data_IF_654127097992
#
_entry.id   IF_654127097992
#
_cell.length_a   1.000
_cell.length_b   1.000
_cell.length_c   1.000
_cell.angle_alpha   90.00
_cell.angle_beta   90.00
_cell.angle_gamma   90.00
#
_symmetry.space_group_name_H-M   'P 1'
#
loop_
_entity.id
_entity.type
_entity.pdbx_description
1 polymer ?
#
# COMPACT_ATOMS: atom_id res chain seq x y z
N UNK A 1 -11.59 3.10 -21.06
CA UNK A 1 -10.68 4.40 -21.18
C UNK A 1 -9.53 4.18 -20.16
N UNK A 2 -8.73 4.92 -20.53
CA UNK A 2 -7.49 4.70 -20.15
C UNK A 2 -7.65 5.38 -18.50
N UNK A 3 -7.18 4.80 -17.58
CA UNK A 3 -6.81 5.18 -16.21
C UNK A 3 -6.19 6.48 -15.84
N UNK A 4 -5.52 6.70 -16.93
CA UNK A 4 -4.28 7.67 -16.73
C UNK A 4 -4.55 9.37 -17.89
N UNK A 5 -4.75 10.25 -17.63
CA UNK A 5 -5.19 11.65 -17.65
C UNK A 5 -3.93 12.28 -17.55
N UNK A 6 -4.33 13.16 -18.50
CA UNK A 6 -3.20 14.76 -18.30
C UNK A 6 -4.20 15.46 -17.79
N UNK A 7 -3.34 16.11 -16.59
CA UNK A 7 -4.18 17.45 -15.85
C UNK A 7 -3.11 18.39 -15.60
N UNK A 8 -3.72 19.63 -15.94
CA UNK A 8 -2.89 21.18 -15.90
C UNK A 8 -3.45 21.41 -14.10
N UNK A 9 -2.34 21.92 -13.27
CA UNK A 9 -2.47 22.72 -12.64
C UNK A 9 -3.31 24.20 -12.58
N UNK A 10 -4.32 24.43 -11.77
CA UNK A 10 -5.07 25.09 -11.56
C UNK A 10 -4.98 26.13 -10.30
N UNK A 11 -5.00 25.55 -9.23
CA UNK A 11 -5.15 26.16 -7.88
C UNK A 11 -4.71 24.82 -7.01
N UNK A 12 -4.19 25.72 -5.62
CA UNK A 12 -3.78 24.97 -4.48
C UNK A 12 -5.11 25.59 -3.40
N UNK A 13 -5.74 24.26 -2.88
CA UNK A 13 -6.77 24.31 -1.29
C UNK A 13 -6.03 23.89 -0.80
N UNK A 14 -5.70 24.47 0.21
CA UNK A 14 -5.14 23.96 1.55
C UNK A 14 -4.02 23.17 1.10
N UNK A 15 -3.54 21.43 1.55
CA UNK A 15 -3.21 20.86 1.27
C UNK A 15 -3.07 19.93 -0.35
N UNK A 16 -4.36 20.19 -0.96
CA UNK A 16 -4.05 19.93 -2.37
C UNK A 16 -3.89 20.53 -3.36
N UNK A 17 -3.99 19.90 -4.62
CA UNK A 17 -3.44 20.38 -5.68
C UNK A 17 -5.05 20.43 -6.57
N UNK A 18 -5.48 21.51 -7.33
CA UNK A 18 -6.53 21.41 -8.07
C UNK A 18 -6.29 21.27 -9.58
N UNK A 19 -6.41 20.95 -10.01
CA UNK A 19 -6.23 20.52 -11.81
C UNK A 19 -7.68 20.33 -12.39
N UNK A 20 -7.18 20.96 -13.98
CA UNK A 20 -7.81 20.76 -14.95
C UNK A 20 -7.52 19.42 -15.82
N UNK A 21 -8.93 18.58 -15.58
CA UNK A 21 -8.55 17.25 -17.11
C UNK A 21 -9.26 17.03 -18.04
N UNK A 22 -8.87 17.17 -18.76
CA UNK A 22 -9.90 16.60 -20.66
C UNK A 22 -10.33 15.65 -20.42
N UNK A 23 -11.56 15.48 -20.45
CA UNK A 23 -12.28 14.63 -20.45
C UNK A 23 -12.63 14.04 -22.37
N UNK A 24 -12.05 14.55 -23.28
CA UNK A 24 -11.43 14.39 -24.65
C UNK A 24 -11.61 15.62 -25.27
N UNK A 25 -11.74 15.46 -26.69
CA UNK A 25 -11.52 16.04 -27.82
C UNK A 25 -13.30 17.28 -27.19
N UNK A 26 -13.39 18.26 -27.41
CA UNK A 26 -14.16 18.95 -27.56
C UNK A 26 -15.31 19.04 -26.21
N UNK A 27 -14.97 18.46 -25.28
CA UNK A 27 -15.26 18.64 -23.95
C UNK A 27 -14.80 19.47 -23.33
N UNK A 28 -15.47 20.30 -22.27
CA UNK A 28 -15.27 20.88 -21.02
C UNK A 28 -14.13 19.89 -20.42
N UNK A 29 -12.96 20.90 -19.99
CA UNK A 29 -12.12 20.54 -18.65
C UNK A 29 -12.49 20.34 -17.65
N UNK A 30 -12.96 19.10 -16.98
CA UNK A 30 -13.43 18.95 -15.58
C UNK A 30 -12.11 18.97 -14.11
N UNK A 31 -12.73 19.79 -13.32
CA UNK A 31 -11.76 19.98 -12.17
C UNK A 31 -11.28 18.26 -10.94
N UNK A 32 -10.43 18.00 -10.79
CA UNK A 32 -9.58 16.80 -10.28
C UNK A 32 -8.88 17.32 -9.11
N UNK A 33 -9.17 16.52 -8.05
CA UNK A 33 -8.75 17.02 -7.22
C UNK A 33 -7.09 15.90 -6.89
N UNK A 34 -5.68 16.72 -6.63
CA UNK A 34 -5.15 15.28 -6.54
C UNK A 34 -4.32 16.25 -4.77
N UNK A 35 -4.64 14.83 -3.74
CA UNK A 35 -4.60 15.20 -2.48
C UNK A 35 -3.11 14.82 -1.95
N UNK A 36 -2.53 15.64 -0.99
CA UNK A 36 -1.37 15.55 -0.28
C UNK A 36 -0.86 14.14 -0.25
N UNK A 37 -1.86 13.52 0.01
CA UNK A 37 -1.30 11.99 0.56
C UNK A 37 -0.87 11.12 -1.05
N UNK A 38 -1.34 12.04 -2.06
CA UNK A 38 -1.31 11.30 -3.72
C UNK A 38 -0.28 12.37 -4.54
N UNK A 39 0.32 13.20 -4.10
CA UNK A 39 1.37 13.79 -4.19
C UNK A 39 2.49 13.40 -4.24
N UNK A 40 3.88 13.53 -5.42
CA UNK A 40 5.27 13.60 -5.22
C UNK A 40 6.10 14.14 -4.68
N UNK A 41 7.29 14.08 -4.01
CA UNK A 41 7.71 14.93 -3.12
C UNK A 41 8.69 15.21 -3.85
N UNK A 42 8.94 15.04 -5.41
CA UNK A 42 9.60 15.51 -5.94
C UNK A 42 9.08 16.46 -7.22
N UNK A 43 7.58 16.43 -6.95
CA UNK A 43 6.76 16.95 -8.41
C UNK A 43 7.09 18.59 -7.72
N UNK A 44 7.22 19.46 -8.61
CA UNK A 44 6.75 21.01 -8.63
C UNK A 44 5.96 21.32 -9.13
N UNK A 45 4.32 21.55 -8.54
CA UNK A 45 3.25 21.84 -8.90
C UNK A 45 3.32 23.34 -9.04
N UNK A 46 3.33 23.84 -10.23
CA UNK A 46 3.05 25.73 -10.44
C UNK A 46 2.15 25.76 -11.34
N UNK A 47 1.62 26.67 -11.39
CA UNK A 47 0.48 27.19 -12.56
C UNK A 47 0.39 26.37 -13.23
N UNK A 48 -0.28 26.06 -14.36
CA UNK A 48 -0.49 25.41 -15.41
C UNK A 48 0.58 24.87 -15.75
N UNK A 49 1.20 24.14 -14.94
CA UNK A 49 2.22 23.04 -15.49
C UNK A 49 1.19 22.02 -15.59
N UNK A 50 1.84 21.10 -16.77
CA UNK A 50 1.02 19.81 -16.39
C UNK A 50 1.73 18.31 -16.12
N UNK A 51 0.99 17.17 -15.64
CA UNK A 51 1.09 15.98 -15.42
C UNK A 51 0.48 15.40 -15.60
N UNK A 52 0.89 13.98 -15.73
CA UNK A 52 0.07 11.96 -15.99
C UNK A 52 -0.31 11.97 -14.64
N UNK A 53 -1.89 11.68 -14.39
CA UNK A 53 -2.51 11.66 -13.40
C UNK A 53 -3.04 10.11 -13.68
N UNK A 54 -2.91 9.49 -12.40
CA UNK A 54 -3.87 8.55 -12.20
C UNK A 54 -5.52 7.97 -11.96
N UNK A 55 -6.39 8.28 -12.61
CA UNK A 55 -8.07 8.61 -11.96
C UNK A 55 -7.90 7.15 -10.86
N UNK A 56 -8.07 8.28 -9.53
CA UNK A 56 -7.69 6.94 -8.65
C UNK A 56 -9.77 6.31 -7.94
N UNK A 57 -10.65 7.81 -8.07
CA UNK A 57 -11.77 7.82 -7.76
C UNK A 57 -13.15 8.68 -8.54
N UNK A 58 -13.75 8.13 -8.65
CA UNK A 58 -15.25 9.42 -9.17
C UNK A 58 -16.48 9.41 -8.30
N UNK A 59 -16.17 10.85 -7.41
CA UNK A 59 -17.18 10.35 -6.36
C UNK A 59 -18.82 10.70 -7.13
N UNK A 60 -19.64 9.97 -6.93
CA UNK A 60 -20.86 9.97 -7.32
C UNK A 60 -21.82 10.42 -6.47
N UNK A 61 -21.32 10.54 -5.57
CA UNK A 61 -22.27 12.04 -4.65
C UNK A 61 -21.80 13.28 -5.03
N UNK A 62 -23.36 14.51 -4.99
CA UNK A 62 -22.62 15.75 -5.57
C UNK A 62 -22.31 16.34 -4.59
N UNK A 63 -20.81 16.94 -4.55
CA UNK A 63 -19.94 17.33 -3.43
C UNK A 63 -19.98 19.15 -4.01
N UNK A 64 -19.77 20.12 -3.34
CA UNK A 64 -19.50 20.91 -3.12
C UNK A 64 -17.88 21.12 -4.09
N UNK A 65 -17.54 21.32 -5.10
CA UNK A 65 -15.81 20.56 -5.55
C UNK A 65 -15.59 19.89 -6.26
N UNK A 66 -14.54 19.62 -7.03
CA UNK A 66 -13.88 18.82 -7.56
C UNK A 66 -14.65 16.76 -7.37
N UNK A 67 -15.30 16.17 -7.97
CA UNK A 67 -15.83 15.22 -7.98
C UNK A 67 -14.87 13.82 -8.52
N UNK A 68 -13.42 14.14 -9.36
CA UNK A 68 -12.51 13.38 -9.58
C UNK A 68 -11.57 13.62 -8.58
N UNK A 69 -11.04 12.08 -8.12
CA UNK A 69 -9.47 12.24 -7.05
C UNK A 69 -8.74 11.39 -7.98
N UNK A 70 -7.64 12.23 -8.28
CA UNK A 70 -6.52 11.91 -8.90
C UNK A 70 -5.59 11.72 -8.53
N UNK A 71 -4.02 10.63 -8.54
CA UNK A 71 -3.04 10.19 -7.70
C UNK A 71 -1.69 10.40 -9.29
N UNK A 72 -1.09 10.71 -8.13
CA UNK A 72 0.90 10.81 -8.64
C UNK A 72 1.31 9.51 -8.18
N UNK A 73 0.69 9.35 -6.89
CA UNK A 73 1.52 7.90 -5.75
C UNK A 73 1.27 6.34 -6.33
N UNK A 74 0.03 6.35 -7.00
CA UNK A 74 -0.68 5.21 -7.59
C UNK A 74 0.07 4.57 -8.24
N UNK A 75 0.30 2.98 -8.04
CA UNK A 75 1.26 2.00 -8.79
C UNK A 75 0.37 1.78 -10.61
N UNK A 76 -0.94 2.00 -10.48
CA UNK A 76 -1.09 1.87 -11.65
C UNK A 76 -0.70 3.34 -12.89
N UNK A 77 -0.48 4.13 -12.49
CA UNK A 77 0.49 5.25 -13.04
C UNK A 77 1.67 4.30 -13.36
N UNK A 78 2.88 3.96 -12.80
CA UNK A 78 4.35 3.15 -13.47
C UNK A 78 3.45 2.64 -14.58
N UNK A 79 2.52 1.65 -14.00
CA UNK A 79 1.98 0.08 -15.08
C UNK A 79 1.56 1.09 -16.76
N UNK A 80 1.00 2.00 -16.96
CA UNK A 80 0.75 2.65 -17.72
C UNK A 80 1.82 3.62 -18.59
N UNK A 81 2.67 3.95 -17.86
CA UNK A 81 3.79 4.46 -18.80
C UNK A 81 4.72 3.19 -19.10
N UNK A 82 5.02 2.10 -18.56
CA UNK A 82 5.44 0.99 -19.01
C UNK A 82 5.16 0.60 -20.41
N UNK A 83 3.63 0.72 -20.37
CA UNK A 83 2.73 0.43 -21.53
C UNK A 83 2.65 1.05 -22.36
N UNK A 84 3.30 2.33 -22.28
CA UNK A 84 3.31 3.48 -22.89
C UNK A 84 4.80 3.46 -24.16
N UNK A 85 5.60 2.94 -23.01
CA UNK A 85 7.10 3.49 -23.72
C UNK A 85 7.55 1.78 -23.57
N UNK A 86 7.02 0.64 -24.00
CA UNK A 86 7.34 -0.74 -24.29
C UNK A 86 6.37 -1.52 -24.97
N UNK A 87 7.00 -1.56 -26.36
CA UNK A 87 5.84 -2.09 -27.33
C UNK A 87 5.71 -3.60 -26.93
N UNK A 88 6.59 -4.19 -26.51
CA UNK A 88 6.60 -5.72 -26.60
C UNK A 88 5.40 -5.68 -25.32
N UNK A 89 5.06 -4.85 -24.22
CA UNK A 89 4.05 -5.02 -23.43
C UNK A 89 2.52 -4.69 -24.02
N UNK A 90 2.75 -3.92 -25.15
CA UNK A 90 1.29 -3.22 -25.78
C UNK A 90 1.46 -4.26 -26.86
N UNK A 91 2.35 -5.45 -27.19
CA UNK A 91 1.85 -6.65 -28.41
C UNK A 91 1.60 -7.85 -27.31
N UNK A 92 1.71 -7.84 -26.12
CA UNK A 92 1.33 -8.55 -24.98
C UNK A 92 2.26 -10.10 -25.09
N UNK A 93 3.28 -10.02 -25.57
CA UNK A 93 4.46 -10.65 -25.58
C UNK A 93 5.18 -10.50 -24.24
N UNK A 94 5.13 -9.81 -23.61
CA UNK A 94 5.69 -9.28 -21.96
C UNK A 94 4.71 -8.48 -21.36
N UNK A 95 4.31 -8.66 -20.16
CA UNK A 95 3.38 -8.18 -19.12
C UNK A 95 4.23 -8.23 -18.10
N UNK A 96 3.28 -7.27 -17.24
CA UNK A 96 3.32 -7.11 -15.87
C UNK A 96 2.85 -7.54 -15.04
N UNK A 97 3.79 -8.33 -14.13
CA UNK A 97 2.54 -9.25 -13.37
C UNK A 97 2.91 -8.51 -11.86
N UNK A 98 3.52 -7.87 -11.42
CA UNK A 98 2.84 -7.71 -9.86
C UNK A 98 4.17 -5.38 -10.09
N UNK A 99 3.52 -5.12 -8.98
CA UNK A 99 4.24 -3.95 -8.45
C UNK A 99 4.18 -3.24 -7.62
N UNK A 100 5.39 -3.44 -6.76
CA UNK A 100 6.02 -2.73 -5.36
C UNK A 100 5.96 -1.53 -5.50
N UNK A 101 5.58 -0.45 -5.19
CA UNK A 101 5.62 1.18 -5.26
C UNK A 101 6.09 2.10 -3.70
N UNK A 102 6.55 2.74 -3.63
CA UNK A 102 6.83 3.59 -2.25
C UNK A 102 7.18 5.23 -3.03
N UNK A 103 6.40 5.42 -3.14
CA UNK A 103 6.10 6.88 -4.09
C UNK A 103 6.38 7.96 -3.06
N UNK A 104 6.03 7.57 -1.35
CA UNK A 104 6.20 8.52 -0.42
C UNK A 104 7.08 7.83 0.74
N UNK A 105 8.27 7.52 0.86
CA UNK A 105 8.75 6.55 1.73
C UNK A 105 8.84 7.68 3.30
N UNK A 106 8.35 7.16 4.33
CA UNK A 106 8.22 7.43 5.79
C UNK A 106 9.38 8.86 6.03
N UNK A 107 10.54 8.02 5.82
CA UNK A 107 11.79 9.07 5.91
C UNK A 107 12.27 10.26 4.98
N UNK A 108 12.76 11.07 4.99
CA UNK A 108 13.20 12.22 4.35
C UNK A 108 14.56 11.34 3.49
N UNK A 109 15.35 10.50 4.54
CA UNK A 109 16.61 10.49 4.15
C UNK A 109 16.47 9.09 3.23
N UNK A 110 15.10 9.10 2.75
CA UNK A 110 15.24 7.90 1.71
C UNK A 110 14.48 7.69 0.69
N UNK A 111 14.71 7.86 -0.75
CA UNK A 111 13.95 8.45 -2.08
C UNK A 111 12.83 7.47 -2.26
N UNK A 112 12.07 8.04 -3.26
CA UNK A 112 10.99 6.92 -4.06
C UNK A 112 11.59 5.91 -5.18
N UNK A 113 10.99 4.80 -4.25
CA UNK A 113 11.41 3.76 -5.33
C UNK A 113 10.50 2.45 -5.62
N UNK A 114 10.50 2.66 -6.70
CA UNK A 114 9.69 1.21 -7.58
C UNK A 114 10.37 -0.44 -7.92
N UNK A 115 9.56 -1.12 -7.30
CA UNK A 115 9.82 -2.56 -7.97
C UNK A 115 8.62 -3.25 -8.63
N UNK A 116 9.12 -3.71 -9.77
CA UNK A 116 8.36 -3.95 -11.01
C UNK A 116 8.58 -5.41 -11.35
N UNK A 117 8.00 -6.42 -11.40
CA UNK A 117 8.04 -7.70 -11.75
C UNK A 117 7.01 -7.64 -13.17
N UNK A 118 8.44 -8.45 -14.24
CA UNK A 118 7.73 -8.88 -15.45
C UNK A 118 8.16 -9.88 -15.89
N UNK A 119 7.13 -10.58 -16.51
CA UNK A 119 7.12 -11.54 -17.01
C UNK A 119 7.13 -11.66 -18.97
N UNK A 120 7.52 -12.94 -19.39
CA UNK A 120 7.33 -13.25 -20.85
C UNK A 120 6.61 -14.46 -20.91
N UNK A 121 5.57 -14.05 -22.10
CA UNK A 121 5.09 -15.47 -22.60
C UNK A 121 5.82 -16.13 -23.77
N UNK A 122 6.60 -15.18 -24.41
CA UNK A 122 7.94 -16.29 -25.52
C UNK A 122 8.75 -16.21 -24.57
N UNK A 123 9.35 -17.37 -24.83
CA UNK A 123 10.52 -17.84 -24.23
C UNK A 123 12.29 -17.11 -24.89
N UNK A 124 11.69 -16.45 -26.04
CA UNK A 124 13.17 -15.68 -26.87
C UNK A 124 12.90 -14.29 -26.55
N UNK A 125 12.22 -13.73 -25.71
CA UNK A 125 11.56 -12.35 -25.16
C UNK A 125 12.60 -12.31 -24.00
N UNK A 126 13.36 -11.48 -23.60
CA UNK A 126 13.99 -11.26 -22.35
C UNK A 126 12.69 -10.10 -21.80
N UNK A 127 11.92 -10.25 -21.17
CA UNK A 127 10.78 -9.28 -20.41
C UNK A 127 11.97 -8.14 -19.65
N UNK A 128 12.85 -8.23 -19.56
CA UNK A 128 13.51 -7.40 -18.07
C UNK A 128 14.63 -6.26 -19.45
N UNK A 129 15.06 -7.12 -20.09
CA UNK A 129 15.70 -5.98 -21.26
C UNK A 129 14.65 -5.75 -22.20
N UNK A 130 13.96 -5.89 -22.61
CA UNK A 130 12.60 -5.41 -23.19
C UNK A 130 12.13 -3.65 -22.48
N UNK A 131 11.79 -4.14 -21.17
CA UNK A 131 11.67 -2.64 -19.81
C UNK A 131 12.68 -1.91 -19.73
N UNK A 132 14.09 -2.54 -19.69
CA UNK A 132 14.73 -1.11 -19.80
C UNK A 132 15.02 -0.28 -20.67
N UNK A 133 15.32 -1.75 -22.28
CA UNK A 133 15.46 -0.96 -23.72
C UNK A 133 17.05 -0.63 -23.60
N UNK A 134 17.22 -0.19 -25.14
CA UNK A 134 18.99 0.00 -25.44
C UNK A 134 19.56 1.13 -24.28
N UNK A 135 20.42 0.51 -23.68
CA UNK A 135 21.09 1.51 -22.69
C UNK A 135 20.53 1.93 -21.64
N UNK A 136 19.55 1.92 -21.16
CA UNK A 136 18.71 2.24 -20.21
C UNK A 136 17.15 3.00 -20.58
N UNK A 137 17.20 3.20 -22.00
CA UNK A 137 16.70 4.56 -23.01
C UNK A 137 15.29 4.22 -22.42
N UNK A 138 14.65 3.53 -22.39
CA UNK A 138 12.93 3.08 -21.98
C UNK A 138 12.39 3.17 -20.41
N UNK A 139 13.24 2.74 -19.57
CA UNK A 139 13.28 3.06 -18.33
C UNK A 139 13.75 4.38 -17.94
N UNK A 140 14.73 5.43 -18.45
CA UNK A 140 14.98 6.48 -18.18
C UNK A 140 13.66 7.32 -18.56
N UNK A 141 12.82 7.01 -19.80
CA UNK A 141 11.89 7.73 -20.01
C UNK A 141 10.99 7.74 -18.54
N UNK A 142 10.15 6.33 -18.20
CA UNK A 142 9.75 6.77 -17.09
C UNK A 142 10.37 7.22 -15.68
N UNK A 143 11.29 7.00 -15.33
CA UNK A 143 12.35 7.35 -14.33
C UNK A 143 12.00 9.19 -14.43
N UNK A 144 12.29 9.96 -15.60
CA UNK A 144 12.17 10.86 -15.85
C UNK A 144 10.91 11.78 -15.78
N UNK A 145 9.68 10.74 -15.84
CA UNK A 145 7.90 11.06 -16.02
C UNK A 145 7.72 11.48 -14.46
N UNK A 146 8.54 10.42 -13.90
CA UNK A 146 8.36 10.38 -11.89
C UNK A 146 9.23 10.76 -11.51
N UNK A 147 10.04 11.76 -12.20
CA UNK A 147 10.92 13.20 -11.46
C UNK A 147 11.94 12.25 -10.28
N UNK A 148 12.50 11.26 -11.03
CA UNK A 148 13.60 10.40 -10.41
C UNK A 148 13.40 9.37 -9.76
N UNK A 149 12.38 8.93 -9.68
CA UNK A 149 11.78 7.56 -9.05
C UNK A 149 12.75 6.33 -9.22
N UNK A 150 13.40 6.17 -8.19
CA UNK A 150 14.21 4.53 -8.49
C UNK A 150 13.26 3.79 -8.82
N UNK A 151 13.94 2.96 -10.16
CA UNK A 151 12.89 1.61 -10.39
C UNK A 151 13.49 0.72 -10.47
N UNK A 152 13.27 -0.67 -10.27
CA UNK A 152 14.17 -1.86 -10.11
C UNK A 152 13.19 -2.88 -11.06
N UNK A 153 13.67 -3.18 -12.01
CA UNK A 153 12.93 -4.49 -13.21
C UNK A 153 13.33 -5.58 -12.78
N UNK A 154 12.07 -6.17 -12.15
CA UNK A 154 12.48 -7.93 -11.39
C UNK A 154 11.75 -8.81 -12.71
N UNK A 155 12.58 -9.67 -12.77
CA UNK A 155 12.25 -10.95 -13.15
C UNK A 155 11.32 -11.42 -12.50
N UNK A 156 10.38 -12.13 -12.80
CA UNK A 156 9.05 -13.20 -12.53
C UNK A 156 9.14 -14.42 -12.56
N UNK A 157 9.43 -15.17 -11.76
CA UNK A 157 9.51 -16.40 -11.64
C UNK A 157 7.90 -17.11 -11.32
N UNK A 158 7.35 -18.52 -11.73
CA UNK A 158 6.92 -19.32 -10.92
C UNK A 158 7.68 -19.69 -9.90
N UNK A 159 8.85 -20.04 -9.20
CA UNK A 159 9.53 -20.85 -8.07
C UNK A 159 9.08 -19.75 -7.15
N UNK A 160 8.95 -19.69 -6.40
CA UNK A 160 8.64 -18.43 -4.79
C UNK A 160 10.09 -18.53 -4.73
N UNK A 161 11.37 -19.60 -4.85
CA UNK A 161 12.02 -18.99 -4.15
C UNK A 161 13.40 -18.35 -5.35
N UNK A 162 13.12 -18.58 -5.92
CA UNK A 162 13.68 -17.75 -7.31
C UNK A 162 13.27 -16.64 -7.22
N UNK A 163 11.85 -15.93 -7.12
CA UNK A 163 11.71 -14.83 -7.47
C UNK A 163 11.69 -14.27 -6.01
N UNK A 164 11.42 -14.61 -5.35
CA UNK A 164 11.96 -13.86 -3.93
C UNK A 164 13.63 -13.06 -3.98
N UNK A 165 14.40 -14.39 -4.86
CA UNK A 165 15.74 -14.06 -4.92
C UNK A 165 15.59 -12.95 -6.25
N UNK A 166 15.02 -12.80 -7.22
CA UNK A 166 15.22 -11.82 -8.25
C UNK A 166 14.65 -10.63 -7.51
N UNK A 167 13.86 -10.82 -6.34
CA UNK A 167 13.24 -9.51 -6.11
C UNK A 167 13.86 -8.60 -5.30
N UNK A 168 15.02 -9.12 -4.82
CA UNK A 168 16.09 -8.31 -3.56
C UNK A 168 17.26 -7.90 -4.35
N UNK A 169 17.15 -8.02 -5.73
CA UNK A 169 18.21 -7.13 -6.52
C UNK A 169 18.11 -5.60 -6.16
N UNK A 170 19.03 -4.94 -6.09
CA UNK A 170 21.05 -5.66 -6.83
C UNK A 170 21.46 -6.21 -5.70
N UNK A 171 20.61 -6.94 -4.49
CA UNK A 171 21.44 -7.65 -3.98
C UNK A 171 22.02 -9.00 -4.27
N UNK A 172 22.89 -9.73 -3.93
CA UNK A 172 23.05 -11.27 -4.19
C UNK A 172 22.67 -12.25 -3.36
N UNK A 173 21.67 -13.14 -3.54
CA UNK A 173 20.94 -14.14 -2.54
C UNK A 173 22.02 -15.46 -3.05
N UNK A 174 22.27 -16.21 -1.38
CA UNK A 174 23.12 -17.17 -2.28
C UNK A 174 21.82 -18.30 -2.30
N UNK A 175 21.26 -18.06 -0.91
CA UNK A 175 20.18 -19.51 -1.03
C UNK A 175 18.57 -18.67 -0.28
N UNK A 176 17.35 -19.62 -1.34
CA UNK A 176 16.34 -18.85 -0.16
C UNK A 176 15.59 -20.34 0.05
N UNK A 177 14.91 -20.09 1.27
CA UNK A 177 14.59 -21.27 2.05
C UNK A 177 13.11 -20.97 2.19
N UNK A 178 11.82 -21.72 1.79
CA UNK A 178 10.86 -21.38 2.26
C UNK A 178 10.24 -22.45 3.59
N UNK A 179 10.47 -21.28 4.60
CA UNK A 179 10.27 -21.97 5.41
C UNK A 179 9.07 -22.35 6.37
N UNK A 180 8.04 -21.46 6.19
CA UNK A 180 6.42 -21.39 5.95
C UNK A 180 5.29 -21.25 4.42
N UNK A 181 5.45 -22.23 3.55
CA UNK A 181 4.78 -21.84 2.71
C UNK A 181 3.92 -21.54 2.28
N UNK A 182 2.40 -22.02 3.52
CA UNK A 182 1.45 -21.76 3.41
C UNK A 182 0.95 -19.98 4.53
N UNK A 183 1.70 -20.20 5.19
CA UNK A 183 2.16 -18.45 5.90
C UNK A 183 2.94 -17.55 4.95
N UNK A 184 3.22 -18.08 3.60
CA UNK A 184 4.13 -17.48 3.10
C UNK A 184 5.43 -16.63 3.71
N UNK A 185 6.16 -17.40 4.17
CA UNK A 185 7.69 -17.16 5.24
C UNK A 185 8.32 -17.49 4.80
N UNK A 186 9.80 -16.71 4.43
CA UNK A 186 11.01 -17.40 3.91
C UNK A 186 12.26 -16.55 4.43
N UNK A 187 13.22 -17.40 5.01
CA UNK A 187 14.65 -16.95 5.53
C UNK A 187 15.61 -17.03 3.98
N UNK A 188 15.87 -15.48 3.90
CA UNK A 188 16.99 -15.57 2.67
C UNK A 188 18.76 -15.62 3.19
N UNK A 189 19.25 -16.39 2.60
CA UNK A 189 20.50 -16.29 3.05
C UNK A 189 21.29 -15.16 1.98
N UNK A 190 21.86 -14.53 2.53
CA UNK A 190 22.83 -13.28 1.95
C UNK A 190 24.56 -13.22 2.67
N UNK A 191 25.46 -13.32 1.63
CA UNK A 191 26.70 -12.90 1.97
C UNK A 191 26.90 -11.48 3.11
N UNK A 192 27.62 -11.55 3.91
CA UNK A 192 27.99 -10.61 4.86
C UNK A 192 27.81 -9.17 3.97
N UNK A 193 28.85 -9.06 2.90
CA UNK A 193 28.72 -7.59 2.32
C UNK A 193 27.69 -7.15 1.27
N UNK A 194 26.61 -8.56 1.02
CA UNK A 194 25.14 -8.18 0.56
C UNK A 194 24.53 -7.66 1.94
N UNK A 195 24.04 -8.16 3.36
CA UNK A 195 23.32 -7.91 4.25
C UNK A 195 22.68 -6.32 3.63
N UNK A 196 23.37 -5.39 4.09
CA UNK A 196 23.45 -3.93 4.15
C UNK A 196 22.25 -3.58 2.75
N UNK A 197 23.10 -4.59 1.32
CA UNK A 197 22.33 -4.06 0.13
C UNK A 197 20.80 -4.72 -0.20
N UNK A 198 20.82 -5.68 0.67
CA UNK A 198 19.59 -7.10 0.31
C UNK A 198 18.48 -6.21 1.39
N UNK A 199 18.35 -5.42 2.76
CA UNK A 199 17.80 -4.86 3.55
C UNK A 199 17.57 -3.39 2.83
N UNK A 200 18.22 -2.49 2.64
CA UNK A 200 18.49 -1.43 2.17
C UNK A 200 18.52 -0.37 3.07
N UNK A 201 18.62 0.74 3.01
CA UNK A 201 18.02 1.90 3.76
C UNK A 201 17.00 2.00 4.39
N UNK A 202 16.87 1.88 5.51
CA UNK A 202 15.38 1.56 6.30
C UNK A 202 14.92 0.66 6.31
N UNK A 203 15.45 -0.55 5.58
CA UNK A 203 14.75 -1.97 4.94
C UNK A 203 14.11 -1.36 3.68
N UNK A 204 14.29 -0.28 2.93
CA UNK A 204 13.37 -0.17 1.46
C UNK A 204 13.31 -1.43 0.77
N UNK A 205 14.58 -2.03 0.24
CA UNK A 205 14.84 -2.93 -0.45
C UNK A 205 14.12 -4.39 -0.29
N UNK A 206 13.84 -5.08 1.14
CA UNK A 206 12.76 -6.03 1.64
C UNK A 206 11.59 -5.74 1.33
N UNK A 207 11.34 -4.25 2.06
CA UNK A 207 10.10 -4.36 2.67
C UNK A 207 9.04 -4.39 1.02
N UNK A 208 9.80 -3.35 -0.17
CA UNK A 208 9.51 -3.43 -1.33
C UNK A 208 9.09 -5.10 -1.41
N UNK A 209 10.47 -6.15 -1.70
CA UNK A 209 9.96 -6.87 -2.39
C UNK A 209 9.81 -8.13 -1.27
N UNK A 210 8.91 -7.97 0.03
CA UNK A 210 8.02 -8.78 0.67
C UNK A 210 6.69 -8.01 -0.09
N UNK A 211 5.99 -7.02 -0.05
CA UNK A 211 5.40 -6.09 -1.27
C UNK A 211 4.83 -7.00 -2.70
N UNK A 212 6.13 -6.94 -3.25
CA UNK A 212 5.93 -7.69 -4.88
C UNK A 212 6.27 -9.14 -4.63
N UNK A 213 6.56 -9.50 -3.84
CA UNK A 213 6.20 -11.13 -3.94
C UNK A 213 4.77 -11.86 -3.16
N UNK A 214 4.58 -11.37 -2.07
CA UNK A 214 3.69 -11.64 -1.05
C UNK A 214 4.22 -12.36 -0.14
N UNK A 215 5.10 -12.43 0.26
CA UNK A 215 6.00 -13.70 0.96
C UNK A 215 6.44 -12.42 2.45
N UNK A 216 6.69 -13.27 3.53
CA UNK A 216 7.25 -12.35 4.77
C UNK A 216 9.10 -12.99 4.42
N UNK A 217 9.87 -12.04 4.23
CA UNK A 217 11.13 -12.07 4.27
C UNK A 217 12.08 -11.71 5.40
N UNK A 218 12.67 -12.84 5.87
CA UNK A 218 13.91 -12.47 6.66
C UNK A 218 15.15 -13.13 6.32
N UNK A 219 15.63 -11.92 6.36
CA UNK A 219 17.42 -11.58 5.73
C UNK A 219 18.28 -12.21 6.90
N UNK A 220 19.13 -13.27 6.45
CA UNK A 220 20.14 -14.05 7.38
C UNK A 220 21.43 -13.69 6.64
N UNK A 221 22.57 -13.65 7.71
CA UNK A 221 23.76 -13.60 6.93
C UNK A 221 23.83 -14.99 6.93
N UNK A 222 24.34 -15.50 5.40
CA UNK A 222 24.96 -16.78 5.38
C UNK A 222 25.76 -17.88 6.23
N UNK A 223 26.92 -16.78 7.04
CA UNK A 223 27.94 -17.87 7.63
C UNK A 223 27.14 -17.68 9.11
N UNK A 224 26.65 -17.14 9.61
CA UNK A 224 25.99 -17.03 11.05
C UNK A 224 25.12 -18.25 10.86
N UNK A 225 24.51 -18.47 10.17
CA UNK A 225 23.38 -19.46 9.89
C UNK A 225 23.32 -20.84 10.12
N UNK A 226 22.82 -21.33 11.11
CA UNK A 226 22.34 -22.24 11.59
C UNK A 226 21.57 -23.01 11.76
N UNK A 227 21.36 -23.91 10.57
CA UNK A 227 20.43 -24.64 9.96
C UNK A 227 19.25 -25.33 10.65
N UNK A 228 20.05 -25.90 11.86
CA UNK A 228 19.61 -27.06 12.81
C UNK A 228 18.61 -26.15 13.82
N UNK A 229 19.17 -25.45 14.00
CA UNK A 229 18.66 -24.37 15.26
C UNK A 229 17.34 -23.67 15.09
N UNK A 230 17.28 -23.17 13.20
CA UNK A 230 16.80 -22.37 12.68
C UNK A 230 15.27 -23.17 12.38
N UNK A 231 15.78 -24.55 11.76
CA UNK A 231 14.53 -25.78 11.28
C UNK A 231 13.94 -26.13 12.73
N UNK A 232 14.36 -25.91 14.14
CA UNK A 232 13.58 -26.09 15.46
C UNK A 232 12.69 -25.02 15.60
N UNK A 233 13.02 -23.76 15.02
CA UNK A 233 12.06 -22.91 15.28
C UNK A 233 11.37 -23.01 14.70
N UNK A 234 10.89 -23.49 13.42
CA UNK A 234 10.46 -23.18 12.02
C UNK A 234 9.26 -24.19 12.66
N UNK A 235 9.72 -25.73 12.95
CA UNK A 235 8.94 -26.93 13.50
C UNK A 235 8.02 -26.07 14.53
N UNK A 236 8.49 -25.39 15.36
CA UNK A 236 7.68 -24.94 16.70
C UNK A 236 6.49 -23.86 15.76
N UNK A 237 6.90 -23.15 15.05
CA UNK A 237 6.10 -22.17 14.31
C UNK A 237 4.98 -22.75 13.90
N UNK A 238 5.16 -23.65 12.81
CA UNK A 238 4.65 -24.24 12.17
C UNK A 238 3.13 -25.57 12.91
N UNK A 239 3.78 -26.01 13.87
CA UNK A 239 3.06 -26.45 15.01
C UNK A 239 2.04 -25.77 16.18
N UNK A 240 2.46 -24.43 16.17
CA UNK A 240 1.58 -23.38 16.81
C UNK A 240 0.48 -22.79 16.17
N UNK A 241 0.88 -22.92 14.67
CA UNK A 241 -0.32 -22.42 13.74
C UNK A 241 -1.42 -23.44 13.66
N UNK A 242 -0.85 -24.62 13.58
CA UNK A 242 -1.52 -25.94 12.94
C UNK A 242 -2.49 -25.98 14.56
N UNK A 243 -2.20 -25.54 15.61
CA UNK A 243 -3.30 -25.73 16.89
C UNK A 243 -4.13 -24.42 16.63
N UNK A 244 -3.57 -23.56 16.55
CA UNK A 244 -4.37 -22.20 16.34
C UNK A 244 -5.03 -22.35 15.06
N UNK A 245 -5.08 -22.74 13.85
CA UNK A 245 -5.79 -23.30 12.80
C UNK A 245 -6.90 -24.35 13.45
N UNK A 246 -6.37 -25.14 14.09
CA UNK A 246 -7.76 -26.53 14.91
C UNK A 246 -8.48 -25.65 15.89
N UNK A 247 -7.72 -25.05 16.24
CA UNK A 247 -9.05 -23.94 17.28
C UNK A 247 -9.82 -23.44 16.97
N UNK A 248 -9.40 -22.30 15.66
CA UNK A 248 -10.23 -22.16 15.07
C UNK A 248 -11.73 -22.14 14.53
N UNK A 249 -11.39 -23.58 13.44
CA UNK A 249 -11.72 -24.19 13.32
C UNK A 249 -13.16 -25.05 13.93
N UNK A 250 -12.49 -25.75 15.30
CA UNK A 250 -13.22 -26.17 16.44
C UNK A 250 -14.17 -24.93 16.86
N UNK A 251 -13.66 -23.57 16.72
CA UNK A 251 -14.75 -22.78 17.49
C UNK A 251 -15.68 -22.34 16.44
N UNK A 252 -15.60 -22.43 15.10
CA UNK A 252 -16.20 -22.26 13.87
C UNK A 252 -17.49 -23.55 13.89
N UNK A 253 -17.03 -24.66 13.71
CA UNK A 253 -18.17 -25.51 13.78
C UNK A 253 -18.90 -25.56 15.45
N UNK A 254 -18.58 -25.22 16.37
CA UNK A 254 -19.72 -25.29 17.55
C UNK A 254 -20.57 -24.12 17.27
N UNK A 255 -19.95 -22.71 16.80
CA UNK A 255 -21.02 -21.62 16.15
C UNK A 255 -21.81 -21.93 15.28
N UNK A 256 -21.52 -22.32 14.24
CA UNK A 256 -22.46 -23.03 13.32
C UNK A 256 -23.41 -24.39 13.72
N UNK A 257 -22.67 -25.39 14.80
CA UNK A 257 -23.94 -26.14 15.69
C UNK A 257 -25.00 -25.65 16.63
N UNK A 258 -24.19 -24.27 17.14
CA UNK A 258 -24.95 -23.64 18.47
C UNK A 258 -26.40 -23.01 17.22
N UNK A 259 -25.58 -22.14 16.27
CA UNK A 259 -26.92 -21.11 14.84
C UNK A 259 -27.61 -22.71 14.90
N UNK A 260 -27.25 -23.86 14.11
CA UNK A 260 -28.33 -24.77 13.67
C UNK A 260 -28.95 -25.30 14.93
N UNK A 261 -28.49 -25.29 15.98
CA UNK A 261 -29.87 -25.95 17.21
C UNK A 261 -30.52 -24.73 17.32
N UNK A 262 -30.46 -23.59 17.76
CA UNK A 262 -31.48 -22.02 17.56
C UNK A 262 -32.05 -22.19 16.31
N UNK A 263 -32.08 -22.38 15.35
CA UNK A 263 -32.79 -22.87 14.09
C UNK A 263 -33.98 -23.41 14.34
N UNK A 264 -33.30 -24.33 14.55
CA UNK A 264 -34.24 -25.90 14.93
C UNK A 264 -35.11 -25.41 16.15
N UNK A 265 -34.90 -24.98 17.11
CA UNK A 265 -35.46 -24.41 18.40
C UNK A 265 -36.85 -23.69 17.81
N UNK A 266 -36.22 -22.63 16.84
CA UNK A 266 -36.85 -21.66 16.26
C UNK A 266 -38.15 -22.25 15.16
N UNK A 267 -37.48 -22.91 14.70
CA UNK A 267 -38.31 -23.88 13.75
C UNK A 267 -39.42 -24.42 14.38
N UNK A 268 -38.80 -25.34 15.17
CA UNK A 268 -39.94 -26.20 16.54
C UNK A 268 -41.19 -25.64 16.77
N UNK A 269 -40.83 -23.78 17.61
CA UNK A 269 -41.38 -23.02 18.28
C UNK A 269 -42.56 -22.62 17.05
N UNK A 270 -42.13 -22.00 15.77
CA UNK A 270 -43.09 -21.98 14.82
C UNK A 270 -44.12 -22.97 14.54
N UNK A 271 -43.64 -23.86 14.99
CA UNK A 271 -44.75 -25.18 14.51
C UNK A 271 -45.53 -25.37 15.46
N UNK A 272 -45.15 -25.33 17.09
CA UNK A 272 -45.85 -25.47 18.02
C UNK A 272 -46.86 -24.08 18.29
N UNK A 273 -46.73 -23.09 17.75
CA UNK A 273 -47.15 -21.75 17.89
C UNK A 273 -47.33 -20.84 16.10
N UNK A 274 -48.08 -21.41 15.46
CA UNK A 274 -48.18 -20.75 14.24
C UNK A 274 -49.13 -19.15 14.14
N UNK A 275 -48.08 -18.18 13.98
CA UNK A 275 -48.55 -17.05 13.46
C UNK A 275 -49.74 -17.33 13.02
N UNK A 276 -50.71 -16.22 13.02
CA UNK A 276 -51.73 -16.04 12.49
C UNK A 276 -51.44 -15.33 10.68
N UNK A 277 -52.05 -15.97 10.14
CA UNK A 277 -51.44 -15.52 8.76
C UNK A 277 -51.74 -13.81 8.23
N UNK A 278 -52.46 -13.33 8.92
CA UNK A 278 -52.84 -11.79 8.94
C UNK A 278 -51.44 -10.94 9.49
N UNK A 279 -50.98 -11.78 10.20
CA UNK A 279 -49.31 -11.17 10.87
C UNK A 279 -48.12 -11.08 9.70
N UNK A 280 -47.89 -12.00 8.70
CA UNK A 280 -46.82 -11.93 7.88
C UNK A 280 -46.78 -10.98 7.38
N UNK A 281 -47.75 -10.48 6.82
CA UNK A 281 -47.80 -9.51 5.95
C UNK A 281 -47.30 -7.77 6.57
N UNK A 282 -48.37 -7.71 8.33
CA UNK A 282 -47.31 -6.46 9.13
C UNK A 282 -46.16 -6.77 9.36
N UNK A 283 -45.08 -7.59 9.59
CA UNK A 283 -44.18 -7.75 9.51
C UNK A 283 -42.86 -7.45 8.70
N UNK A 284 -43.23 -7.66 7.44
CA UNK A 284 -42.55 -7.04 6.46
C UNK A 284 -42.23 -5.34 6.43
N UNK A 285 -43.92 -5.38 6.34
CA UNK A 285 -43.48 -3.58 6.22
C UNK A 285 -43.08 -3.10 6.98
N UNK A 286 -43.12 -3.56 8.75
CA UNK A 286 -42.54 -2.66 9.50
C UNK A 286 -41.00 -2.77 9.82
N UNK A 287 -40.29 -4.11 9.31
CA UNK A 287 -39.00 -4.37 9.14
C UNK A 287 -38.36 -3.13 8.05
N UNK A 288 -39.25 -3.24 7.02
CA UNK A 288 -38.91 -2.49 5.92
C UNK A 288 -38.73 -0.36 6.08
N UNK A 289 -39.96 0.14 7.61
CA UNK A 289 -40.10 1.05 7.80
C UNK A 289 -38.94 1.03 9.04
N UNK A 290 -38.28 0.23 10.01
CA UNK A 290 -37.30 0.33 10.86
C UNK A 290 -35.95 0.76 10.40
N UNK A 291 -35.96 0.10 9.02
CA UNK A 291 -34.30 0.20 8.63
C UNK A 291 -34.13 1.57 8.01
N UNK A 292 -35.33 1.96 7.25
CA UNK A 292 -35.68 3.64 6.94
C UNK A 292 -35.25 4.76 7.76
N UNK A 293 -35.67 4.37 9.07
CA UNK A 293 -35.58 5.59 10.24
C UNK A 293 -34.17 5.61 10.86
N UNK A 294 -33.75 5.11 10.99
CA UNK A 294 -32.43 5.19 11.52
C UNK A 294 -31.22 6.13 10.63
N UNK A 295 -32.08 7.36 10.91
CA UNK A 295 -30.30 8.24 10.77
C UNK A 295 -29.74 8.46 12.23
N UNK A 296 -27.93 8.32 12.02
CA UNK A 296 -27.16 8.49 13.11
C UNK A 296 -27.82 9.79 14.23
N UNK A 297 -28.22 9.23 15.09
CA UNK A 297 -28.23 10.23 15.83
C UNK A 297 -26.64 11.22 16.39
N UNK A 298 -27.14 12.52 15.63
CA UNK A 298 -25.94 13.69 16.33
C UNK A 298 -25.61 13.30 17.77
N UNK A 299 -24.73 12.58 18.05
CA UNK A 299 -24.09 12.84 19.62
C UNK A 299 -23.26 14.90 19.79
N UNK A 300 -24.63 15.47 20.10
CA UNK A 300 -23.63 16.53 20.77
C UNK A 300 -23.13 16.71 21.83
N UNK A 301 -21.98 16.65 21.47
CA UNK A 301 -21.01 16.55 22.55
C UNK A 301 -21.41 18.12 23.89
N UNK A 302 -21.95 18.05 24.82
CA UNK A 302 -21.72 18.99 25.80
C UNK A 302 -20.77 18.59 26.94
N UNK A 303 -20.93 20.35 27.15
CA UNK A 303 -20.18 19.88 28.95
C UNK A 303 -18.96 20.23 28.59
N UNK A 304 -18.12 21.08 28.91
CA UNK A 304 -16.90 22.08 29.23
C UNK A 304 -16.88 21.93 30.76
N UNK A 305 -16.01 21.40 31.52
CA UNK A 305 -15.62 21.54 33.21
C UNK A 305 -14.25 21.78 33.23
N UNK A 306 -14.45 23.29 33.22
CA UNK A 306 -12.84 23.81 33.65
C UNK A 306 -12.50 23.20 34.92
N UNK A 307 -10.94 22.82 35.11
CA UNK A 307 -10.44 22.57 35.52
C UNK A 307 -9.15 23.53 36.06
N UNK A 308 -9.36 24.41 36.81
CA UNK A 308 -8.71 25.30 37.32
C UNK A 308 -7.32 25.11 37.97
N UNK A 309 -5.56 24.89 37.63
CA UNK A 309 -4.88 24.62 38.48
C UNK A 309 -4.27 25.53 38.95
N UNK A 310 -4.44 25.95 40.14
CA UNK A 310 -3.52 27.20 40.34
C UNK A 310 -2.02 27.04 40.17
N UNK A 311 -1.35 28.05 39.49
CA UNK A 311 -0.11 28.32 39.57
C UNK A 311 0.79 28.88 40.92
N UNK A 312 1.22 28.10 41.60
CA UNK A 312 2.41 28.72 42.66
C UNK A 312 3.46 29.42 42.31
N UNK A 313 3.98 30.43 42.25
CA UNK A 313 5.03 31.34 41.76
C UNK A 313 6.20 30.82 42.80
N UNK A 314 7.14 30.72 42.60
CA UNK A 314 8.31 30.89 43.51
C UNK A 314 9.51 31.59 42.72
N UNK A 315 9.72 32.80 43.21
CA UNK A 315 10.91 33.76 42.46
C UNK A 315 11.90 33.30 43.22
N UNK A 316 13.32 33.13 42.72
CA UNK A 316 14.55 33.46 43.11
C UNK A 316 15.33 34.02 41.72
N UNK A 317 15.53 35.53 42.08
CA UNK A 317 16.82 35.87 41.15
C UNK A 317 18.21 35.70 41.84
N UNK A 318 19.25 36.00 40.54
CA UNK A 318 20.42 36.23 40.53
C UNK A 318 21.22 36.54 39.20
N UNK A 319 21.32 37.57 38.73
CA UNK A 319 22.68 37.91 38.46
C UNK A 319 23.73 37.50 38.12
N UNK A 320 24.32 37.81 36.98
CA UNK A 320 25.90 38.37 36.67
C UNK A 320 25.97 37.65 35.75
N UNK A 321 26.72 38.77 34.62
CA UNK A 321 27.63 39.59 34.27
C UNK A 321 29.01 38.85 33.68
N UNK A 322 28.77 39.37 32.59
CA UNK A 322 30.22 39.40 31.71
C UNK A 322 30.73 39.10 29.79
N UNK A 323 30.09 39.63 29.65
CA UNK A 323 30.88 40.12 27.99
C UNK A 323 32.86 40.41 28.25
N UNK A 324 33.04 40.51 27.28
CA UNK A 324 33.56 39.62 26.50
C UNK A 324 35.30 39.19 26.00
N UNK A 325 35.85 38.93 24.92
CA UNK A 325 36.99 39.16 24.35
C UNK A 325 37.45 38.20 22.97
N UNK A 326 37.55 39.11 21.87
CA UNK A 326 38.03 38.81 20.71
C UNK A 326 39.65 38.34 20.57
N UNK A 327 39.94 37.51 19.50
CA UNK A 327 40.95 37.85 18.52
C UNK A 327 41.24 36.41 18.17
N UNK A 328 40.78 36.69 16.78
CA UNK A 328 42.46 36.40 15.55
C UNK A 328 43.11 35.37 16.14
N UNK A 329 43.72 35.25 14.44
CA UNK A 329 44.94 35.05 13.66
C UNK A 329 45.48 33.45 13.86
N UNK A 330 44.65 32.23 12.84
CA UNK A 330 45.57 31.96 11.77
C UNK A 330 44.84 31.35 10.64
#
# INVERSE_FOLDING_TARGET
EDPVLTARVIRFERQSVIMAVSSGLGRPEVEAELPRRDQLPNDNYRANATFKVFLKEVSEVPRRGPQLFVSRSNAGLVVYLFENEVPEIQEGSVRIVAVAREANPPSRSVGPRTKVAVDSIEREVDPVGACIGARGSRIQQVVNELRGEKIDVIRWSHDPGQYIANSLSPARVEMVRLVDPVGQHAHVLVPPDQLSLAIGREGQNVRLAARLTGWKIDIKNSTEYDQEAEDAVVAELISQREEEEALQQQAEERLAAEQAARAEEDARLRELYPLPEDEEEYGEEQAEQEFSEEEPAEVEAGSETEFEAEAETTDAAAEADAEPDQEQVR
#
